data_IF_839323269007
#
_entry.id   IF_839323269007
#
_cell.length_a   1.000
_cell.length_b   1.000
_cell.length_c   1.000
_cell.angle_alpha   90.00
_cell.angle_beta   90.00
_cell.angle_gamma   90.00
#
_symmetry.space_group_name_H-M   'P 1'
#
loop_
_entity.id
_entity.type
_entity.pdbx_description
1 polymer ?
#
# COMPACT_ATOMS: atom_id res chain seq x y z
N UNK A 1 17.56 -25.34 -22.02
CA UNK A 1 17.15 -23.18 -21.52
C UNK A 1 15.85 -23.95 -20.65
N UNK A 2 15.57 -24.36 -19.63
CA UNK A 2 14.51 -24.16 -18.48
C UNK A 2 14.16 -22.42 -18.25
N UNK A 3 13.75 -22.03 -18.93
CA UNK A 3 13.15 -20.54 -18.54
C UNK A 3 12.11 -20.87 -17.94
N UNK A 4 12.19 -20.63 -16.12
CA UNK A 4 10.57 -20.34 -15.27
C UNK A 4 10.34 -19.18 -15.83
N UNK A 5 9.53 -18.61 -16.61
CA UNK A 5 8.40 -17.96 -16.13
C UNK A 5 7.72 -17.88 -15.02
N UNK A 6 7.47 -16.93 -14.01
CA UNK A 6 6.79 -16.47 -13.22
C UNK A 6 5.98 -15.19 -13.65
N UNK A 7 4.85 -15.61 -13.95
CA UNK A 7 4.08 -14.23 -14.59
C UNK A 7 3.03 -14.03 -13.64
N UNK A 8 3.45 -12.86 -12.84
CA UNK A 8 2.47 -12.18 -12.00
C UNK A 8 2.23 -10.89 -12.00
N UNK A 9 0.54 -11.12 -12.06
CA UNK A 9 0.27 -9.83 -11.93
C UNK A 9 -0.59 -8.54 -11.65
N UNK A 10 0.11 -7.94 -10.61
CA UNK A 10 0.34 -6.89 -9.52
C UNK A 10 1.32 -6.57 -8.75
N UNK A 11 1.99 -7.30 -8.30
CA UNK A 11 3.14 -6.66 -7.57
C UNK A 11 4.72 -6.39 -8.18
N UNK A 12 5.12 -5.14 -7.83
CA UNK A 12 6.78 -4.77 -7.99
C UNK A 12 7.27 -5.05 -7.18
N UNK A 13 6.85 -5.59 -6.15
CA UNK A 13 7.77 -5.91 -5.14
C UNK A 13 8.21 -7.17 -5.09
N UNK A 14 7.01 -8.34 -5.18
CA UNK A 14 7.80 -9.87 -5.56
C UNK A 14 8.55 -9.72 -6.89
N UNK A 15 8.87 -8.55 -7.73
CA UNK A 15 9.67 -8.56 -8.90
C UNK A 15 11.25 -8.00 -8.06
N UNK A 16 11.51 -7.46 -7.02
CA UNK A 16 12.15 -7.33 -5.80
C UNK A 16 13.55 -8.19 -5.20
N UNK A 17 12.48 -8.98 -5.22
CA UNK A 17 13.51 -10.76 -4.07
C UNK A 17 13.91 -11.32 -5.37
N UNK A 18 13.10 -11.44 -6.18
CA UNK A 18 13.34 -12.61 -7.48
C UNK A 18 14.10 -12.25 -8.58
N UNK A 19 14.12 -11.23 -9.25
CA UNK A 19 14.92 -10.37 -9.88
C UNK A 19 15.85 -10.60 -10.71
N UNK A 20 16.80 -10.82 -9.23
CA UNK A 20 18.48 -11.33 -9.51
C UNK A 20 18.59 -12.36 -10.28
N UNK A 21 18.16 -13.54 -10.01
CA UNK A 21 17.99 -14.92 -10.38
C UNK A 21 17.44 -15.73 -11.53
N UNK A 22 16.21 -14.98 -11.93
CA UNK A 22 15.08 -15.02 -12.89
C UNK A 22 14.97 -13.89 -14.04
N UNK A 23 14.92 -14.23 -15.23
CA UNK A 23 14.31 -13.26 -16.38
C UNK A 23 12.71 -13.18 -15.87
N UNK A 24 12.71 -12.22 -15.54
CA UNK A 24 10.78 -11.98 -15.02
C UNK A 24 10.45 -11.29 -16.13
N UNK A 25 9.57 -11.49 -16.86
CA UNK A 25 8.35 -10.79 -17.61
C UNK A 25 7.39 -10.21 -16.87
N UNK A 26 7.06 -9.12 -16.66
CA UNK A 26 5.98 -8.06 -15.39
C UNK A 26 4.59 -8.11 -16.99
N UNK A 27 3.65 -8.66 -16.68
CA UNK A 27 2.40 -8.10 -17.53
C UNK A 27 1.07 -7.74 -16.86
N UNK A 28 1.16 -6.76 -18.00
CA UNK A 28 -0.18 -6.16 -16.96
C UNK A 28 -1.42 -7.25 -17.12
N UNK A 29 -2.32 -7.48 -15.95
CA UNK A 29 -3.47 -8.36 -15.72
C UNK A 29 -4.45 -8.29 -16.65
N UNK A 30 -4.85 -6.71 -17.20
CA UNK A 30 -5.86 -6.32 -17.93
C UNK A 30 -5.51 -7.37 -19.34
N UNK A 31 -4.61 -7.45 -20.04
CA UNK A 31 -3.90 -7.76 -21.42
C UNK A 31 -4.58 -9.54 -21.58
N UNK A 32 -4.40 -9.93 -20.02
CA UNK A 32 -4.42 -11.45 -19.84
C UNK A 32 -5.88 -11.87 -19.76
N UNK A 33 -7.02 -10.71 -19.16
CA UNK A 33 -7.79 -10.68 -18.52
C UNK A 33 -8.69 -11.46 -19.01
N UNK A 34 -8.84 -12.72 -19.79
CA UNK A 34 -10.32 -12.96 -20.70
C UNK A 34 -10.34 -15.04 -20.60
N UNK A 35 -10.24 -15.33 -19.16
CA UNK A 35 -10.87 -16.74 -19.31
C UNK A 35 -11.83 -16.72 -18.33
N UNK A 36 -13.07 -17.28 -19.25
CA UNK A 36 -14.00 -17.97 -18.42
C UNK A 36 -13.88 -19.11 -18.02
N UNK A 37 -14.30 -19.70 -16.69
CA UNK A 37 -14.43 -21.19 -16.36
C UNK A 37 -13.27 -21.14 -15.33
N UNK A 38 -13.62 -22.20 -14.43
CA UNK A 38 -12.61 -22.74 -13.64
C UNK A 38 -11.22 -22.50 -13.70
N UNK A 39 -10.98 -21.01 -13.16
CA UNK A 39 -8.97 -20.75 -12.76
C UNK A 39 -8.56 -21.95 -12.13
N UNK A 40 -7.35 -22.48 -12.42
CA UNK A 40 -6.48 -23.32 -11.91
C UNK A 40 -5.71 -23.23 -12.19
N UNK A 41 -4.28 -23.33 -11.63
CA UNK A 41 -2.81 -22.21 -11.61
C UNK A 41 -2.19 -23.36 -12.91
N UNK A 42 -2.13 -24.55 -13.29
CA UNK A 42 -1.85 -25.38 -14.03
C UNK A 42 -2.90 -24.91 -15.33
N UNK A 43 -3.47 -24.76 -15.41
CA UNK A 43 -4.21 -24.41 -16.77
C UNK A 43 -3.56 -23.02 -17.14
N UNK A 44 -3.66 -22.05 -15.94
CA UNK A 44 -3.40 -20.75 -15.94
C UNK A 44 -2.03 -20.47 -16.94
N UNK A 45 -0.89 -21.50 -16.09
CA UNK A 45 0.43 -20.92 -16.26
C UNK A 45 0.62 -21.56 -18.08
N UNK A 46 -0.24 -22.67 -18.31
CA UNK A 46 -0.71 -22.95 -19.65
C UNK A 46 -0.86 -21.87 -20.71
N UNK A 47 -1.85 -21.34 -20.53
CA UNK A 47 -2.39 -20.27 -21.02
C UNK A 47 -1.69 -19.18 -21.36
N UNK A 48 -1.09 -18.69 -20.22
CA UNK A 48 -0.06 -17.80 -20.12
C UNK A 48 0.93 -17.78 -21.20
N UNK A 49 1.89 -19.27 -20.69
CA UNK A 49 2.90 -19.64 -21.97
C UNK A 49 2.53 -19.68 -23.35
N UNK A 50 1.34 -20.06 -23.69
CA UNK A 50 1.24 -20.15 -24.88
C UNK A 50 1.11 -18.65 -25.89
N UNK A 51 0.51 -17.49 -25.05
CA UNK A 51 0.26 -16.34 -25.11
C UNK A 51 1.39 -15.69 -24.79
N UNK A 52 2.87 -15.96 -24.16
CA UNK A 52 3.84 -16.06 -24.55
C UNK A 52 4.97 -15.92 -25.70
N UNK A 53 4.99 -17.27 -25.97
CA UNK A 53 5.11 -18.12 -27.01
C UNK A 53 4.82 -17.41 -28.63
N UNK A 54 3.34 -16.83 -28.57
CA UNK A 54 2.82 -16.47 -29.80
C UNK A 54 3.35 -14.96 -29.75
N UNK A 55 3.77 -14.25 -28.98
CA UNK A 55 4.38 -13.23 -28.76
C UNK A 55 3.04 -11.84 -28.55
N UNK A 56 1.93 -12.39 -28.09
CA UNK A 56 1.05 -11.31 -27.59
C UNK A 56 1.03 -10.87 -26.68
N UNK A 57 2.03 -10.71 -25.41
CA UNK A 57 2.19 -10.38 -24.22
C UNK A 57 3.34 -9.54 -24.44
N UNK A 58 3.11 -8.43 -23.96
CA UNK A 58 3.59 -7.06 -24.07
C UNK A 58 4.41 -6.42 -22.41
N UNK A 59 5.36 -6.70 -22.29
CA UNK A 59 6.05 -6.75 -21.17
C UNK A 59 5.63 -4.86 -20.56
N UNK A 60 5.85 -5.46 -18.77
CA UNK A 60 5.18 -3.87 -18.61
C UNK A 60 6.67 -3.25 -18.41
N UNK A 61 6.81 -1.82 -18.10
CA UNK A 61 7.67 -1.10 -17.41
C UNK A 61 8.22 -1.16 -16.60
N UNK A 62 9.53 -1.88 -16.16
CA UNK A 62 9.53 -1.94 -15.16
C UNK A 62 11.09 -1.58 -14.65
N UNK A 63 11.11 -0.05 -13.86
CA UNK A 63 11.48 1.06 -13.52
C UNK A 63 13.08 0.48 -13.06
N UNK A 64 14.62 1.19 -13.22
CA UNK A 64 15.73 0.44 -12.13
C UNK A 64 15.83 0.76 -11.24
N UNK A 65 16.72 -0.31 -10.52
CA UNK A 65 16.29 -0.14 -9.25
C UNK A 65 16.38 0.81 -8.30
N UNK A 66 17.20 1.86 -8.60
CA UNK A 66 17.39 2.77 -8.04
C UNK A 66 16.03 3.92 -7.91
N UNK A 67 15.54 3.72 -9.04
CA UNK A 67 13.67 4.30 -9.07
C UNK A 67 12.72 3.62 -7.82
N UNK A 68 12.95 2.79 -8.31
CA UNK A 68 12.17 1.58 -7.70
C UNK A 68 12.22 2.14 -5.47
N UNK A 69 13.26 1.93 -5.44
CA UNK A 69 13.68 2.56 -3.95
C UNK A 69 13.32 3.28 -3.74
N UNK A 70 13.27 4.75 -4.35
CA UNK A 70 12.78 5.63 -4.27
C UNK A 70 11.19 6.13 -3.92
N UNK A 71 10.39 4.83 -4.87
CA UNK A 71 9.30 4.78 -4.96
C UNK A 71 8.48 4.38 -3.92
N UNK A 72 9.51 3.23 -3.76
CA UNK A 72 9.01 2.33 -2.07
C UNK A 72 9.12 3.32 -0.93
N UNK A 73 9.84 4.01 -0.76
CA UNK A 73 10.07 5.20 0.51
C UNK A 73 8.91 6.54 0.07
N UNK A 74 8.57 6.80 -1.11
CA UNK A 74 7.39 7.62 -1.04
C UNK A 74 6.27 7.05 -0.86
N UNK A 75 5.64 5.87 -1.23
CA UNK A 75 4.97 5.24 -0.76
C UNK A 75 4.50 4.83 0.47
N UNK A 76 6.22 4.13 1.58
CA UNK A 76 6.23 4.52 2.67
C UNK A 76 5.55 6.15 3.27
N UNK A 77 6.08 6.58 3.15
CA UNK A 77 5.88 7.79 3.60
C UNK A 77 4.27 8.52 3.25
N UNK A 78 3.77 8.29 2.02
CA UNK A 78 1.92 8.28 2.35
C UNK A 78 1.80 7.25 3.16
N UNK A 79 1.81 6.35 3.29
CA UNK A 79 1.25 5.63 3.97
C UNK A 79 1.23 5.77 5.58
N UNK A 80 2.47 6.43 6.00
CA UNK A 80 2.43 7.17 7.40
C UNK A 80 1.52 8.47 7.46
N UNK A 81 1.52 9.31 6.51
CA UNK A 81 0.49 10.36 6.76
C UNK A 81 -1.07 9.54 6.40
N UNK A 82 -1.36 8.99 5.96
CA UNK A 82 -2.45 8.43 5.88
C UNK A 82 -2.79 7.65 7.02
N UNK A 83 -2.33 7.02 7.84
CA UNK A 83 -2.09 6.28 9.44
C UNK A 83 -2.47 7.47 10.32
N UNK A 84 -1.26 8.79 10.26
CA UNK A 84 -1.31 9.80 10.94
C UNK A 84 -2.80 10.73 10.73
N UNK A 85 -3.45 10.43 9.79
CA UNK A 85 -5.11 11.11 9.37
C UNK A 85 -6.27 9.91 10.16
N UNK A 86 -5.63 8.63 9.95
CA UNK A 86 -6.45 8.36 10.22
C UNK A 86 -6.93 8.20 11.96
N UNK A 87 -5.73 8.08 12.65
CA UNK A 87 -5.51 8.11 14.03
C UNK A 87 -5.89 9.79 14.80
N UNK A 88 -5.85 10.94 13.82
CA UNK A 88 -6.52 12.22 14.02
C UNK A 88 -7.66 11.78 14.02
N UNK A 89 -8.59 11.39 13.08
CA UNK A 89 -10.15 11.26 12.67
C UNK A 89 -10.36 10.27 13.79
N UNK A 90 -10.04 9.61 14.31
CA UNK A 90 -10.52 8.06 15.56
C UNK A 90 -10.49 9.00 17.03
N UNK A 91 -9.63 9.86 16.86
CA UNK A 91 -9.49 10.59 18.31
C UNK A 91 -10.42 11.61 18.47
N UNK A 92 -11.25 12.20 17.46
CA UNK A 92 -11.91 13.37 16.87
C UNK A 92 -13.22 12.56 17.10
N UNK A 93 -13.40 11.43 16.72
CA UNK A 93 -14.59 10.67 17.28
C UNK A 93 -14.70 10.38 18.24
N UNK A 94 -13.84 10.17 19.34
CA UNK A 94 -13.69 9.96 20.93
C UNK A 94 -13.80 10.86 22.05
N UNK A 95 -13.45 12.02 20.96
CA UNK A 95 -13.97 13.72 21.62
C UNK A 95 -15.57 13.45 21.51
N UNK A 96 -16.21 13.50 20.61
CA UNK A 96 -17.51 13.60 19.87
C UNK A 96 -18.11 12.69 20.50
N UNK A 97 -17.45 11.46 20.83
CA UNK A 97 -18.24 10.29 22.08
C UNK A 97 -18.54 10.96 23.54
N UNK A 98 -17.53 11.77 23.94
CA UNK A 98 -17.64 12.54 24.92
C UNK A 98 -18.08 13.75 25.45
N UNK A 99 -18.84 14.24 23.89
CA UNK A 99 -19.90 15.19 24.22
C UNK A 99 -19.09 16.80 23.94
N UNK A 100 -17.71 16.40 23.53
CA UNK A 100 -16.57 17.34 23.48
C UNK A 100 -16.22 17.76 21.79
N UNK A 101 -17.38 18.81 21.08
CA UNK A 101 -16.97 19.16 20.13
C UNK A 101 -16.07 20.26 19.67
N UNK A 102 -14.90 19.52 19.91
CA UNK A 102 -13.56 20.53 19.43
C UNK A 102 -13.25 21.28 18.27
N UNK A 103 -14.01 20.28 17.30
CA UNK A 103 -13.92 20.72 15.66
C UNK A 103 -14.73 21.83 15.06
N UNK A 104 -15.67 22.14 16.18
CA UNK A 104 -16.32 23.34 15.69
C UNK A 104 -15.70 24.95 15.99
N UNK A 105 -14.75 24.99 17.01
CA UNK A 105 -13.93 25.93 17.78
C UNK A 105 -12.74 25.88 16.70
N UNK A 106 -12.30 24.72 16.47
CA UNK A 106 -10.64 24.80 15.89
C UNK A 106 -10.55 24.38 14.49
N UNK A 107 -10.00 25.09 13.64
CA UNK A 107 -9.75 24.76 11.97
C UNK A 107 -8.47 23.45 12.38
N UNK A 108 -7.80 23.17 13.44
CA UNK A 108 -6.84 21.63 13.80
C UNK A 108 -7.11 21.51 15.31
N UNK A 109 -7.54 20.63 15.38
CA UNK A 109 -7.70 20.23 16.80
C UNK A 109 -6.45 19.94 17.19
N UNK A 110 -5.00 19.68 16.34
CA UNK A 110 -3.34 19.18 16.79
C UNK A 110 -2.73 20.10 16.58
N UNK A 111 -3.65 21.26 16.27
CA UNK A 111 -2.60 22.43 16.83
C UNK A 111 -1.87 22.88 18.14
N UNK A 112 -1.04 23.94 18.28
CA UNK A 112 -0.36 23.97 19.59
C UNK A 112 -1.43 24.57 20.46
N UNK A 113 -2.48 25.48 20.10
CA UNK A 113 -3.83 25.94 20.78
C UNK A 113 -4.92 24.30 21.20
N UNK A 114 -4.72 23.67 20.37
CA UNK A 114 -5.85 22.22 20.51
C UNK A 114 -4.97 21.85 21.49
N UNK A 115 -3.85 21.25 21.71
CA UNK A 115 -2.90 20.34 22.27
C UNK A 115 -3.17 21.03 23.69
N UNK A 116 -2.96 22.75 24.12
CA UNK A 116 -2.92 22.89 25.05
C UNK A 116 -4.62 22.25 26.19
N UNK A 117 -5.36 22.91 24.82
CA UNK A 117 -6.73 22.38 25.66
C UNK A 117 -7.53 21.04 25.70
N UNK A 118 -6.54 20.15 24.80
CA UNK A 118 -6.50 18.96 25.71
C UNK A 118 -5.45 18.44 26.88
N UNK A 119 -4.87 18.92 26.95
CA UNK A 119 -4.07 19.04 28.26
C UNK A 119 -4.47 19.49 29.29
N UNK A 120 -5.26 20.35 29.40
CA UNK A 120 -6.55 20.60 30.26
C UNK A 120 -7.39 19.96 30.88
N UNK A 121 -7.94 19.20 29.21
CA UNK A 121 -9.00 18.56 29.67
C UNK A 121 -8.04 17.05 30.16
N UNK A 122 -7.17 17.18 30.78
CA UNK A 122 -6.38 15.65 31.03
C UNK A 122 -6.46 14.65 29.81
N UNK A 123 -7.06 14.30 28.79
CA UNK A 123 -6.74 13.55 28.02
C UNK A 123 -5.77 12.72 27.46
N UNK A 124 -4.47 13.83 27.69
CA UNK A 124 -3.57 13.24 26.79
C UNK A 124 -2.36 12.17 28.42
N UNK A 125 -3.01 12.58 29.11
CA UNK A 125 -2.77 12.08 30.61
C UNK A 125 -2.76 10.54 30.40
N UNK A 126 -3.76 9.91 30.05
CA UNK A 126 -4.15 8.79 29.81
C UNK A 126 -3.82 7.65 29.00
N UNK A 127 -3.16 8.64 27.96
CA UNK A 127 -2.51 7.79 26.71
C UNK A 127 -0.96 7.68 26.64
N UNK A 128 -0.10 8.31 28.00
CA UNK A 128 1.13 8.09 27.86
C UNK A 128 1.24 7.68 29.03
N UNK A 129 1.18 6.65 29.81
CA UNK A 129 1.28 5.89 30.85
C UNK A 129 2.85 6.36 31.25
N UNK A 130 3.11 7.62 31.89
CA UNK A 130 4.46 7.98 32.63
C UNK A 130 5.12 6.85 33.15
N UNK A 131 5.84 6.19 32.17
CA UNK A 131 7.19 5.74 32.67
C UNK A 131 8.28 5.28 31.58
N UNK A 132 8.69 6.65 31.40
CA UNK A 132 9.80 7.25 31.18
C UNK A 132 10.41 8.18 31.56
#
# INVERSE_FOLDING_TARGET
MSVHFRLKTKSQDEFNVLGDDFEILLVNARHVKNVPGHKTDKKDSKWLCKLLLSGLLKGSYIPERKIRELRDLTRYRKKLVQMISSEKNRFQKILEDANIKLSVVLTDTFCKTGLKMLNVIKMIKLIIPSNC
#
